data_IF_048533855423
#
_entry.id   IF_048533855423
#
_cell.length_a   1.000
_cell.length_b   1.000
_cell.length_c   1.000
_cell.angle_alpha   90.00
_cell.angle_beta   90.00
_cell.angle_gamma   90.00
#
_symmetry.space_group_name_H-M   'P 1'
#
loop_
_entity.id
_entity.type
_entity.pdbx_description
1 polymer ?
#
# COMPACT_ATOMS: atom_id res chain seq x y z
N UNK A 1 -8.14 -0.26 -13.61
CA UNK A 1 -7.59 -0.69 -12.81
C UNK A 1 -7.42 -2.15 -13.12
N UNK A 2 -6.06 -3.03 -13.06
CA UNK A 2 -6.84 -4.20 -13.37
C UNK A 2 -5.72 -5.46 -12.31
N UNK A 3 -6.85 -5.93 -11.78
CA UNK A 3 -6.03 -6.84 -10.62
C UNK A 3 -5.10 -7.87 -11.18
N UNK A 4 -4.11 -8.27 -10.59
CA UNK A 4 -3.17 -9.05 -10.44
C UNK A 4 -3.50 -10.22 -9.33
N UNK A 5 -3.91 -11.29 -9.76
CA UNK A 5 -3.96 -12.28 -8.57
C UNK A 5 -2.93 -12.57 -8.64
N UNK A 6 -2.15 -13.09 -7.52
CA UNK A 6 -1.15 -13.73 -6.99
C UNK A 6 -1.11 -15.29 -6.31
N UNK A 7 -0.53 -16.07 -6.33
CA UNK A 7 -1.04 -17.53 -5.12
C UNK A 7 -2.08 -16.71 -4.40
N UNK A 8 -1.65 -16.30 -2.93
CA UNK A 8 -2.35 -15.94 -2.41
C UNK A 8 -2.99 -14.98 -1.72
N UNK A 9 -3.13 -14.04 -2.68
CA UNK A 9 -3.50 -12.51 -3.08
C UNK A 9 -3.62 -11.82 -4.11
N UNK A 10 -4.85 -11.06 -4.19
CA UNK A 10 -5.01 -10.18 -5.05
C UNK A 10 -3.88 -8.97 -4.75
N UNK A 11 -3.96 -8.18 -6.16
CA UNK A 11 -3.31 -6.34 -5.93
C UNK A 11 -3.67 -6.29 -7.13
N UNK A 12 -4.58 -4.85 -6.71
CA UNK A 12 -4.88 -4.03 -7.97
C UNK A 12 -3.70 -2.74 -8.40
N UNK A 13 -3.45 -3.05 -9.80
CA UNK A 13 -2.62 -2.12 -9.98
C UNK A 13 -3.29 -0.78 -11.03
N UNK A 14 -2.69 0.02 -11.43
CA UNK A 14 -3.08 1.58 -12.62
C UNK A 14 -2.47 1.60 -13.41
N UNK A 15 -2.44 0.84 -14.53
CA UNK A 15 -1.84 1.02 -15.82
C UNK A 15 -1.31 2.58 -16.28
N UNK A 16 -2.06 3.05 -15.77
CA UNK A 16 -1.72 4.55 -16.22
C UNK A 16 -0.85 5.04 -15.74
N UNK A 17 -1.03 4.88 -14.24
CA UNK A 17 0.02 5.67 -13.48
C UNK A 17 0.75 4.43 -12.86
N UNK A 18 1.18 3.56 -13.11
CA UNK A 18 1.54 2.45 -12.31
C UNK A 18 1.71 2.19 -10.60
N UNK A 19 0.37 2.94 -10.00
CA UNK A 19 -0.07 2.92 -8.89
C UNK A 19 -0.65 1.50 -8.46
N UNK A 20 -0.42 1.35 -7.01
CA UNK A 20 -1.13 0.11 -6.57
C UNK A 20 -1.88 0.35 -5.73
N UNK A 21 -3.28 -0.55 -5.59
CA UNK A 21 -4.19 -0.20 -4.10
C UNK A 21 -3.70 -1.72 -3.83
N UNK A 22 -3.97 -1.35 -2.20
CA UNK A 22 -4.49 -2.72 -1.15
C UNK A 22 -5.97 -2.34 -0.77
N UNK A 23 -6.61 -2.90 -0.72
CA UNK A 23 -7.86 -3.01 0.17
C UNK A 23 -7.26 -3.89 1.68
N UNK A 24 -8.53 -3.32 2.42
CA UNK A 24 -8.60 -4.03 4.17
C UNK A 24 -7.94 -5.33 3.83
N UNK A 25 -8.62 -6.10 3.25
CA UNK A 25 -8.60 -7.51 3.61
C UNK A 25 -7.00 -8.06 2.93
N UNK A 26 -6.89 -7.45 1.85
CA UNK A 26 -5.54 -7.47 1.59
C UNK A 26 -4.47 -7.58 2.25
N UNK A 27 -4.58 -6.03 3.23
CA UNK A 27 -3.48 -5.48 3.81
C UNK A 27 -3.61 -6.17 5.21
N UNK A 28 -4.93 -6.65 5.71
CA UNK A 28 -4.89 -8.20 6.60
C UNK A 28 -3.94 -9.42 6.81
N UNK A 29 -3.92 -9.72 4.89
CA UNK A 29 -3.35 -10.73 4.55
C UNK A 29 -2.23 -10.67 4.61
N UNK A 30 -1.62 -9.82 4.23
CA UNK A 30 -0.22 -9.16 4.21
C UNK A 30 0.61 -8.61 5.32
N UNK A 31 -0.11 -8.09 6.46
CA UNK A 31 0.40 -7.68 7.47
C UNK A 31 -0.06 -9.31 8.95
N UNK A 32 -0.88 -9.63 8.47
CA UNK A 32 -1.18 -11.02 9.40
C UNK A 32 -1.79 -11.32 10.95
N UNK A 33 -2.34 -9.86 10.89
CA UNK A 33 -2.76 -8.83 12.01
C UNK A 33 -4.52 -8.03 11.33
N UNK A 34 -5.20 -7.93 12.06
CA UNK A 34 -6.06 -6.85 11.95
C UNK A 34 -5.71 -5.74 12.37
N UNK A 35 -4.97 -4.87 11.59
CA UNK A 35 -4.39 -3.68 12.19
C UNK A 35 -5.14 -2.48 11.73
N UNK A 36 -5.87 -1.42 11.97
CA UNK A 36 -6.49 -0.65 11.57
C UNK A 36 -5.74 -0.07 10.60
N UNK A 37 -6.33 0.74 9.18
CA UNK A 37 -5.19 1.08 8.35
C UNK A 37 -4.63 2.12 8.82
N UNK A 38 -5.30 3.08 9.61
CA UNK A 38 -4.88 3.83 10.03
C UNK A 38 -3.65 3.77 11.32
N UNK A 39 -3.28 2.85 11.69
CA UNK A 39 -2.07 2.63 12.52
C UNK A 39 -0.96 2.01 11.21
N UNK A 40 -1.06 1.27 9.95
CA UNK A 40 -0.21 1.35 9.06
C UNK A 40 0.28 2.88 9.01
N UNK A 41 -0.52 3.62 8.57
CA UNK A 41 -0.56 4.93 8.31
C UNK A 41 0.29 5.86 9.72
N UNK A 42 1.93 5.54 10.34
CA UNK A 42 2.18 5.56 11.32
C UNK A 42 2.22 7.64 11.22
N UNK A 43 2.19 8.11 12.15
CA UNK A 43 1.23 9.71 12.47
C UNK A 43 2.23 10.57 11.99
N UNK A 44 2.89 10.41 10.42
CA UNK A 44 3.50 11.72 9.98
C UNK A 44 2.39 12.58 9.57
N UNK A 45 2.82 13.83 9.14
CA UNK A 45 1.76 15.05 8.84
C UNK A 45 1.13 14.23 7.60
N UNK A 46 -0.65 15.00 8.13
CA UNK A 46 -1.75 14.19 7.67
C UNK A 46 -1.96 15.49 6.72
N UNK A 47 -1.89 15.33 5.24
CA UNK A 47 -2.07 15.90 3.94
C UNK A 47 -3.24 15.65 3.10
N UNK A 48 -4.43 16.35 2.62
CA UNK A 48 -5.35 16.19 1.80
C UNK A 48 -4.67 15.20 0.25
N UNK A 49 -5.05 14.12 0.40
CA UNK A 49 -4.42 13.32 -1.00
C UNK A 49 -5.16 13.69 -2.83
N UNK A 50 -4.59 13.85 -3.40
CA UNK A 50 -5.00 14.23 -4.83
C UNK A 50 -5.58 13.04 -5.38
N UNK A 51 -5.98 12.12 -4.46
CA UNK A 51 -6.38 10.64 -5.11
C UNK A 51 -7.93 10.73 -4.73
N UNK A 52 -8.78 10.00 -5.53
CA UNK A 52 -9.67 9.36 -4.48
C UNK A 52 -9.81 8.04 -4.37
N UNK A 53 -10.41 7.30 -3.32
CA UNK A 53 -10.36 6.00 -3.16
C UNK A 53 -11.88 5.49 -4.41
N UNK A 54 -10.68 4.54 -5.22
CA UNK A 54 -11.73 3.40 -6.08
C UNK A 54 -12.82 3.02 -5.77
N UNK A 55 -12.73 2.74 -4.50
CA UNK A 55 -14.36 1.77 -3.98
C UNK A 55 -15.18 3.00 -3.42
N UNK A 56 -14.88 3.83 -2.76
CA UNK A 56 -16.36 4.82 -2.25
C UNK A 56 -16.20 6.17 -3.03
N UNK A 57 -14.80 6.53 -3.65
CA UNK A 57 -14.94 7.96 -4.43
C UNK A 57 -14.66 9.03 -3.60
N UNK A 58 -14.02 8.93 -2.54
CA UNK A 58 -14.16 10.11 -1.69
C UNK A 58 -12.57 10.33 -1.79
N UNK A 59 -12.71 11.49 -1.22
CA UNK A 59 -11.05 12.02 -0.88
C UNK A 59 -10.13 11.26 -0.16
N UNK A 60 -9.25 10.65 -0.22
CA UNK A 60 -8.37 10.09 0.30
C UNK A 60 -7.24 11.15 1.37
N UNK A 61 -6.62 10.61 2.46
CA UNK A 61 -5.71 11.45 3.45
C UNK A 61 -4.43 10.68 3.03
N UNK A 62 -3.48 11.68 2.59
CA UNK A 62 -2.66 11.45 2.39
C UNK A 62 -1.35 11.32 3.63
N UNK A 63 -0.53 10.41 3.63
CA UNK A 63 0.37 10.43 5.14
C UNK A 63 2.00 9.89 4.64
N UNK A 64 2.50 10.53 5.42
CA UNK A 64 4.23 10.26 5.34
C UNK A 64 4.53 9.56 6.06
N UNK A 65 5.18 8.68 6.03
CA UNK A 65 5.99 6.78 6.66
C UNK A 65 7.15 7.58 7.55
N UNK A 66 7.21 6.54 8.49
CA UNK A 66 8.30 7.20 9.56
C UNK A 66 9.39 6.05 9.05
N UNK A 67 9.69 6.16 8.11
CA UNK A 67 10.53 5.50 7.42
C UNK A 67 11.86 5.44 6.94
N UNK A 68 13.05 5.37 7.32
CA UNK A 68 14.34 6.22 6.37
C UNK A 68 14.56 6.72 5.22
N UNK A 69 13.53 5.86 4.47
CA UNK A 69 12.83 6.63 2.95
C UNK A 69 11.00 7.11 3.65
N UNK A 70 11.37 8.69 3.89
CA UNK A 70 9.67 8.74 3.90
C UNK A 70 9.06 8.35 2.26
N UNK A 71 8.04 7.75 2.82
CA UNK A 71 7.10 7.63 1.39
C UNK A 71 5.60 8.06 1.99
N UNK A 72 5.13 9.08 0.98
CA UNK A 72 3.29 9.43 1.08
C UNK A 72 2.49 8.15 1.00
N UNK A 73 1.76 7.74 1.63
CA UNK A 73 0.89 6.69 1.46
C UNK A 73 -0.87 7.89 1.49
N UNK A 74 -1.31 7.16 0.17
CA UNK A 74 -2.59 7.40 0.60
C UNK A 74 -3.92 6.37 0.74
N UNK A 75 -4.88 6.91 2.09
CA UNK A 75 -5.50 5.89 2.67
C UNK A 75 -6.87 6.49 2.53
N UNK A 76 -7.61 5.64 2.61
CA UNK A 76 -9.19 6.06 2.76
C UNK A 76 -9.43 5.92 3.79
N UNK A 77 -10.42 7.52 3.67
CA UNK A 77 -10.45 8.05 5.05
C UNK A 77 -11.96 7.01 5.50
N UNK A 78 -12.48 6.06 4.71
CA UNK A 78 -13.46 5.11 5.20
C UNK A 78 -13.48 3.72 5.19
N UNK A 79 -12.08 3.17 5.48
CA UNK A 79 -10.90 1.95 5.61
C UNK A 79 -11.15 1.06 4.59
N UNK A 80 -11.08 1.31 3.62
CA UNK A 80 -11.33 0.35 1.83
C UNK A 80 -9.95 -0.07 1.76
N UNK A 81 -9.01 0.32 2.05
CA UNK A 81 -7.81 0.51 1.15
C UNK A 81 -6.98 1.50 1.82
N UNK A 82 -5.47 1.70 1.25
CA UNK A 82 -4.40 2.02 0.69
C UNK A 82 -4.61 1.96 -0.29
N UNK A 83 -3.38 3.16 -1.25
CA UNK A 83 -3.22 3.33 -2.38
C UNK A 83 -1.77 3.81 -2.46
N UNK A 84 -0.79 3.51 -3.13
CA UNK A 84 0.54 3.13 -3.01
C UNK A 84 0.82 3.95 -4.43
N UNK A 85 1.45 5.24 -4.86
CA UNK A 85 2.12 5.48 -6.08
C UNK A 85 2.99 4.25 -6.66
N UNK A 86 3.65 4.88 -7.85
CA UNK A 86 4.74 3.99 -8.64
C UNK A 86 6.02 3.93 -7.70
N UNK A 87 6.55 2.49 -7.04
CA UNK A 87 7.51 2.80 -6.29
C UNK A 87 7.61 2.89 -5.45
N UNK A 88 6.61 3.28 -4.42
CA UNK A 88 6.33 3.66 -2.65
C UNK A 88 6.27 2.37 -2.50
N UNK A 89 5.65 1.58 -2.53
CA UNK A 89 5.17 -0.44 -1.94
C UNK A 89 6.66 -0.63 -2.20
N UNK A 90 7.29 -0.49 -3.11
CA UNK A 90 8.57 -1.26 -3.05
C UNK A 90 9.83 -0.35 -2.29
N UNK A 91 9.68 0.89 -1.61
CA UNK A 91 10.53 1.65 -1.33
C UNK A 91 10.06 1.56 0.33
N UNK A 92 8.77 1.20 0.76
CA UNK A 92 8.39 0.82 1.86
C UNK A 92 8.91 -0.83 2.09
N UNK A 93 8.54 -1.84 1.25
CA UNK A 93 9.16 -2.98 1.31
C UNK A 93 10.62 -2.97 1.43
N UNK A 94 11.37 -2.11 0.93
CA UNK A 94 12.60 -1.79 1.14
C UNK A 94 13.26 -1.80 2.74
N UNK A 95 12.49 -0.76 3.10
CA UNK A 95 12.89 -0.17 4.67
C UNK A 95 12.37 -1.12 5.73
N UNK A 96 11.67 -2.00 5.62
CA UNK A 96 10.77 -2.57 6.48
C UNK A 96 12.27 -3.87 7.11
N UNK A 97 12.87 -3.59 8.03
CA UNK A 97 13.85 -4.54 8.49
C UNK A 97 13.16 -6.11 8.94
N UNK A 98 13.55 -6.80 8.97
CA UNK A 98 13.49 -8.22 9.13
C UNK A 98 13.16 -8.29 11.23
N UNK A 99 12.29 -8.79 12.07
CA UNK A 99 12.05 -10.01 11.30
C UNK A 99 10.55 -9.48 10.84
N UNK A 100 9.66 -8.44 10.58
CA UNK A 100 8.25 -7.79 9.73
C UNK A 100 8.40 -8.17 8.94
N UNK A 101 9.22 -8.98 7.93
CA UNK A 101 8.97 -9.53 6.47
C UNK A 101 8.33 -10.41 6.65
N UNK A 102 6.83 -10.56 6.16
CA UNK A 102 6.08 -11.49 5.72
C UNK A 102 6.47 -12.00 4.92
N UNK A 103 6.57 -13.57 4.23
CA UNK A 103 6.41 -13.92 3.18
C UNK A 103 5.85 -13.20 2.22
N UNK A 104 4.80 -12.57 1.79
CA UNK A 104 4.21 -11.55 1.07
C UNK A 104 4.90 -10.86 0.80
N UNK A 105 5.80 -9.97 1.40
CA UNK A 105 6.16 -8.71 0.99
C UNK A 105 7.12 -9.56 0.39
N UNK A 106 8.13 -10.43 0.63
CA UNK A 106 8.71 -11.47 -0.10
C UNK A 106 8.04 -11.60 -1.64
N UNK A 107 7.15 -12.21 -1.68
CA UNK A 107 6.64 -12.42 -2.68
C UNK A 107 6.48 -10.79 -3.82
N UNK A 108 5.97 -10.02 -3.38
CA UNK A 108 5.41 -8.60 -3.39
C UNK A 108 6.89 -8.18 -3.75
N UNK A 109 8.07 -8.37 -3.23
CA UNK A 109 9.50 -7.88 -3.89
C UNK A 109 9.81 -8.20 -4.95
N UNK A 110 9.42 -9.52 -5.02
CA UNK A 110 9.91 -10.21 -6.47
C UNK A 110 8.83 -10.01 -7.50
N UNK A 111 7.73 -9.63 -7.17
CA UNK A 111 6.68 -9.06 -8.59
C UNK A 111 7.56 -7.49 -8.64
N UNK A 112 7.25 -6.27 -7.87
CA UNK A 112 7.88 -5.38 -8.01
C UNK A 112 9.72 -4.86 -8.47
N UNK A 113 10.41 -5.67 -8.30
CA UNK A 113 11.80 -5.65 -8.70
C UNK A 113 12.21 -6.65 -10.08
N UNK A 114 11.11 -6.94 -10.33
CA UNK A 114 11.27 -7.41 -12.18
C UNK A 114 10.46 -6.33 -13.31
N UNK A 115 12.15 -5.30 -13.07
CA UNK A 115 11.61 -4.45 -14.34
C UNK A 115 10.99 -5.05 -15.77
N UNK A 116 10.22 -4.19 -16.20
CA UNK A 116 9.34 -3.62 -17.24
C UNK A 116 10.31 -3.31 -18.13
#
# INVERSE_FOLDING_TARGET
>A
MVALEFADFEVDTCLDCGGIWLDSGELEMILGQDVPIRVVADSGDVSVSKRKCPVCNKKMSAYATRSPRATEIDVCTTEHGIWFDRGELSTIAESLQEPLRSTVLDQMRAIFTKEF
#
